data_IF_863918993726
#
_entry.id   IF_863918993726
#
_cell.length_a   1.000
_cell.length_b   1.000
_cell.length_c   1.000
_cell.angle_alpha   90.00
_cell.angle_beta   90.00
_cell.angle_gamma   90.00
#
_symmetry.space_group_name_H-M   'P 1'
#
loop_
_entity.id
_entity.type
_entity.pdbx_description
1 polymer ?
#
# COMPACT_ATOMS: atom_id res chain seq x y z
N UNK A 1 15.21 -25.53 15.00
CA UNK A 1 15.15 -24.12 14.38
C UNK A 1 15.80 -24.17 13.08
N UNK A 2 14.63 -23.78 11.82
CA UNK A 2 15.22 -23.60 10.45
C UNK A 2 16.52 -22.33 10.71
N UNK A 3 17.23 -22.21 9.42
CA UNK A 3 17.85 -21.40 9.02
C UNK A 3 18.12 -21.16 7.67
N UNK A 4 17.77 -20.00 6.69
CA UNK A 4 17.56 -19.46 5.57
C UNK A 4 18.84 -18.22 5.76
N UNK A 5 19.51 -18.75 4.85
CA UNK A 5 20.73 -17.57 3.79
C UNK A 5 19.61 -16.78 3.21
N UNK A 6 19.61 -15.44 3.45
CA UNK A 6 18.58 -14.52 2.36
C UNK A 6 19.53 -13.38 2.08
N UNK A 7 19.49 -12.87 0.69
CA UNK A 7 20.43 -11.65 0.52
C UNK A 7 19.27 -10.42 -0.24
N UNK A 8 20.00 -9.38 -0.41
CA UNK A 8 19.20 -7.94 -0.59
C UNK A 8 19.77 -7.04 -1.28
N UNK A 9 19.84 -6.30 -2.56
CA UNK A 9 20.80 -5.24 -2.64
C UNK A 9 20.18 -3.81 -2.64
N UNK A 10 21.38 -3.07 -2.03
CA UNK A 10 21.09 -1.63 -1.52
C UNK A 10 22.41 -0.84 -2.64
N UNK A 11 22.07 0.10 -2.28
CA UNK A 11 23.01 1.34 -3.00
C UNK A 11 23.73 1.72 -0.80
N UNK A 12 24.85 1.40 -1.28
CA UNK A 12 25.92 1.48 0.06
C UNK A 12 25.78 3.09 1.27
N UNK A 13 25.10 4.16 0.17
CA UNK A 13 25.41 4.97 0.41
C UNK A 13 24.58 5.32 1.98
N UNK A 14 23.07 4.52 2.48
CA UNK A 14 21.90 4.49 3.23
C UNK A 14 22.74 3.78 4.67
N UNK A 15 23.58 3.44 4.65
CA UNK A 15 24.42 2.37 5.70
C UNK A 15 25.17 3.27 6.05
N UNK A 16 25.06 2.97 8.35
CA UNK A 16 25.83 4.12 8.81
C UNK A 16 27.16 3.88 8.81
N UNK A 17 28.18 4.47 8.97
CA UNK A 17 29.53 4.67 9.55
C UNK A 17 29.61 3.73 10.71
N UNK A 18 30.17 2.25 10.13
CA UNK A 18 31.09 1.03 10.86
C UNK A 18 30.20 -0.03 10.77
N UNK A 19 29.50 -0.01 9.76
CA UNK A 19 28.62 -1.19 9.35
C UNK A 19 29.75 -2.71 9.26
N UNK A 20 29.20 -3.72 9.55
CA UNK A 20 29.87 -4.63 9.11
C UNK A 20 30.36 -5.19 7.71
N UNK A 21 29.57 -4.53 6.87
CA UNK A 21 29.21 -4.95 5.37
C UNK A 21 30.45 -4.74 4.72
N UNK A 22 31.31 -5.75 4.30
CA UNK A 22 32.11 -5.16 3.03
C UNK A 22 31.70 -5.01 1.32
N UNK A 23 32.09 -3.72 1.38
CA UNK A 23 31.30 -2.93 0.38
C UNK A 23 32.19 -2.72 -0.98
N UNK A 24 32.29 -3.00 -1.83
CA UNK A 24 33.12 -2.75 -3.17
C UNK A 24 32.77 -1.42 -3.23
N UNK A 25 33.74 -1.07 -3.98
CA UNK A 25 34.06 0.68 -4.36
C UNK A 25 33.43 0.51 -6.12
N UNK A 26 33.59 -0.29 -6.81
CA UNK A 26 33.53 -0.22 -8.18
C UNK A 26 31.86 -0.60 -8.33
N UNK A 27 30.88 -0.79 -7.40
CA UNK A 27 29.54 -1.42 -7.58
C UNK A 27 28.97 -0.18 -7.21
N UNK A 28 27.71 0.48 -7.98
CA UNK A 28 26.47 1.56 -7.16
C UNK A 28 25.94 0.72 -6.04
N UNK A 29 25.63 -1.09 -6.01
CA UNK A 29 24.86 -1.49 -5.27
C UNK A 29 25.71 -2.61 -4.76
N UNK A 30 25.78 -2.48 -3.13
CA UNK A 30 25.94 -4.21 -2.66
C UNK A 30 24.75 -4.98 -2.48
N UNK A 31 25.38 -6.36 -2.26
CA UNK A 31 24.27 -7.21 -1.88
C UNK A 31 24.43 -7.79 -0.56
N UNK A 32 23.73 -7.68 0.30
CA UNK A 32 23.95 -7.80 1.91
C UNK A 32 23.24 -8.85 2.17
N UNK A 33 23.58 -10.13 3.02
CA UNK A 33 23.19 -11.09 3.49
C UNK A 33 22.68 -10.96 4.83
N UNK A 34 21.66 -11.92 5.14
CA UNK A 34 21.14 -11.79 6.07
C UNK A 34 20.16 -12.96 6.90
N UNK A 35 19.74 -13.79 7.72
CA UNK A 35 19.65 -14.81 8.31
C UNK A 35 18.46 -14.46 8.97
N UNK A 36 17.07 -15.44 8.00
CA UNK A 36 15.91 -15.84 8.11
C UNK A 36 16.10 -16.96 9.19
N UNK A 37 15.37 -17.28 10.65
CA UNK A 37 15.14 -18.41 11.49
C UNK A 37 13.73 -18.43 11.61
N UNK A 38 13.31 -19.96 11.76
CA UNK A 38 12.24 -20.49 11.65
C UNK A 38 12.30 -21.01 12.93
N UNK A 39 11.37 -21.17 14.04
CA UNK A 39 10.58 -21.53 14.85
C UNK A 39 9.52 -21.75 15.85
N UNK A 40 9.43 -22.47 16.45
CA UNK A 40 8.29 -22.36 17.76
C UNK A 40 8.44 -21.58 19.07
N UNK A 41 7.56 -20.44 18.91
CA UNK A 41 7.85 -19.51 20.38
C UNK A 41 9.07 -18.52 19.96
N UNK A 42 8.83 -17.10 21.14
CA UNK A 42 9.74 -16.21 21.11
C UNK A 42 11.39 -16.65 20.70
N UNK A 43 12.18 -16.01 19.75
CA UNK A 43 13.78 -16.28 19.88
C UNK A 43 14.49 -16.38 21.26
N UNK A 44 14.86 -17.15 21.25
CA UNK A 44 16.45 -16.88 22.51
C UNK A 44 17.43 -15.76 22.46
N UNK A 45 17.74 -15.06 23.52
CA UNK A 45 18.57 -13.85 22.86
C UNK A 45 19.69 -14.58 22.81
N UNK A 46 20.06 -15.95 22.71
CA UNK A 46 21.88 -16.23 22.51
C UNK A 46 22.21 -16.19 20.91
N UNK A 47 21.54 -16.03 19.52
CA UNK A 47 21.56 -15.80 18.34
C UNK A 47 21.29 -14.95 17.67
N UNK A 48 21.92 -14.94 16.22
CA UNK A 48 21.74 -13.80 15.15
C UNK A 48 22.43 -12.71 15.11
N UNK A 49 22.92 -11.98 14.24
CA UNK A 49 23.23 -10.83 13.87
C UNK A 49 22.50 -9.57 14.12
N UNK A 50 22.81 -8.36 14.09
CA UNK A 50 22.48 -7.20 14.16
C UNK A 50 21.93 -6.82 12.21
N UNK A 51 20.20 -7.51 12.20
CA UNK A 51 19.82 -7.43 10.87
C UNK A 51 19.42 -8.83 10.54
N UNK A 52 19.26 -10.31 11.19
CA UNK A 52 19.17 -11.26 10.83
C UNK A 52 17.21 -11.28 11.68
N UNK A 53 16.61 -11.86 10.70
CA UNK A 53 15.34 -11.99 11.20
C UNK A 53 14.94 -13.16 12.00
N UNK A 54 13.68 -13.51 12.59
CA UNK A 54 13.16 -14.63 12.62
C UNK A 54 11.74 -14.75 12.83
N UNK A 55 10.98 -16.10 12.49
CA UNK A 55 9.59 -16.30 12.41
C UNK A 55 9.51 -17.14 13.00
N UNK A 56 8.10 -16.89 14.25
CA UNK A 56 7.71 -17.48 15.17
C UNK A 56 6.73 -18.05 14.37
N UNK A 57 6.52 -19.90 14.03
CA UNK A 57 5.73 -20.42 13.51
C UNK A 57 4.79 -21.07 14.38
N UNK A 58 4.11 -20.61 15.66
CA UNK A 58 3.53 -21.20 16.93
C UNK A 58 2.12 -20.93 15.95
N UNK A 59 1.26 -21.90 16.17
CA UNK A 59 0.18 -22.17 15.14
C UNK A 59 -0.82 -21.01 15.91
N UNK A 60 -1.43 -19.92 14.77
CA UNK A 60 -2.19 -18.93 14.95
C UNK A 60 -1.90 -17.52 15.43
N UNK A 61 -0.23 -17.70 16.16
CA UNK A 61 0.20 -16.81 16.30
C UNK A 61 2.04 -16.39 15.88
N UNK A 62 1.69 -16.57 14.63
CA UNK A 62 2.68 -15.84 13.99
C UNK A 62 3.67 -14.63 13.99
N UNK A 63 4.60 -14.72 14.66
CA UNK A 63 5.38 -13.33 14.30
C UNK A 63 6.75 -12.96 13.68
N UNK A 64 6.64 -12.09 13.36
CA UNK A 64 7.98 -11.80 12.99
C UNK A 64 8.78 -10.90 13.45
N UNK A 65 10.18 -11.41 14.15
CA UNK A 65 11.59 -10.54 14.56
C UNK A 65 12.31 -10.28 14.11
N UNK A 66 12.63 -9.52 14.29
CA UNK A 66 14.12 -8.30 13.96
C UNK A 66 15.53 -8.46 14.85
N UNK A 67 16.58 -8.34 14.52
CA UNK A 67 17.45 -8.43 15.63
C UNK A 67 17.91 -6.74 15.98
N UNK A 68 18.14 -6.40 17.05
CA UNK A 68 18.86 -4.90 17.09
C UNK A 68 19.31 -5.33 16.56
N UNK A 69 20.55 -3.64 16.87
CA UNK A 69 21.68 -3.21 16.89
C UNK A 69 22.20 -3.39 18.59
N UNK A 70 23.27 -3.63 18.97
CA UNK A 70 23.52 -2.79 20.18
C UNK A 70 24.35 -1.68 19.84
N UNK A 71 22.98 -0.93 20.68
CA UNK A 71 23.44 0.55 20.68
C UNK A 71 24.22 1.10 21.89
N UNK A 72 24.71 0.29 22.89
CA UNK A 72 25.39 0.31 24.40
C UNK A 72 26.63 0.73 23.68
N UNK A 73 27.07 -0.76 23.40
CA UNK A 73 28.31 -1.21 22.84
C UNK A 73 28.92 -0.84 21.65
N UNK A 74 28.09 -0.51 20.81
CA UNK A 74 27.73 0.37 19.53
C UNK A 74 28.58 -0.60 18.29
N UNK A 75 28.75 -2.23 18.83
CA UNK A 75 29.04 -3.38 17.95
C UNK A 75 28.40 -4.43 18.54
N UNK A 76 27.69 -5.44 17.80
CA UNK A 76 26.85 -6.06 18.09
C UNK A 76 25.57 -6.68 18.04
N UNK A 77 25.12 -7.32 17.85
CA UNK A 77 23.18 -8.02 18.16
C UNK A 77 22.70 -7.83 19.66
N UNK A 78 22.14 -6.70 19.22
CA UNK A 78 20.79 -6.21 20.33
C UNK A 78 19.97 -7.71 20.61
N UNK A 79 18.62 -6.87 20.97
CA UNK A 79 17.58 -7.76 21.51
C UNK A 79 17.10 -7.86 20.36
N UNK A 80 16.21 -8.91 20.59
CA UNK A 80 15.17 -9.56 19.50
C UNK A 80 13.91 -8.78 19.85
N UNK A 81 13.59 -7.53 18.45
CA UNK A 81 11.98 -7.13 18.73
C UNK A 81 11.27 -7.73 18.22
N UNK A 82 9.75 -7.50 18.62
CA UNK A 82 8.76 -7.88 17.66
C UNK A 82 8.12 -7.05 16.56
N UNK A 83 8.19 -7.46 15.55
CA UNK A 83 7.71 -6.17 14.55
C UNK A 83 5.93 -6.21 14.46
N UNK A 84 5.87 -5.11 14.65
CA UNK A 84 4.70 -4.33 15.49
C UNK A 84 4.25 -3.66 14.06
N UNK A 85 4.60 -3.54 12.51
CA UNK A 85 5.02 -2.23 11.81
C UNK A 85 4.26 -1.98 10.63
N UNK A 86 3.26 -3.06 10.61
CA UNK A 86 2.16 -3.05 9.31
C UNK A 86 1.04 -2.24 9.52
N UNK A 87 0.83 -0.91 9.23
CA UNK A 87 0.11 -0.09 8.99
C UNK A 87 -0.48 0.46 7.55
N UNK A 88 -0.95 -0.24 6.96
CA UNK A 88 -1.02 -0.13 5.66
C UNK A 88 -1.66 1.03 5.05
N UNK A 89 -2.42 1.86 6.19
CA UNK A 89 -3.08 3.04 5.57
C UNK A 89 -2.75 4.44 6.05
N UNK A 90 -1.54 4.21 7.10
CA UNK A 90 -0.76 5.81 8.08
C UNK A 90 0.14 6.51 6.90
N UNK A 91 -0.50 7.89 6.64
CA UNK A 91 0.54 8.42 6.25
C UNK A 91 1.18 8.86 7.52
N UNK A 92 2.68 9.92 7.75
CA UNK A 92 3.85 9.47 7.05
C UNK A 92 4.18 8.36 7.07
N UNK A 93 4.31 6.83 5.92
CA UNK A 93 4.67 5.32 6.59
C UNK A 93 6.20 5.17 7.60
N UNK A 94 7.23 5.83 7.08
CA UNK A 94 8.37 5.88 7.40
C UNK A 94 8.32 5.92 9.21
N UNK A 95 7.23 6.59 9.95
CA UNK A 95 7.43 6.38 11.15
C UNK A 95 6.72 5.38 12.34
N UNK A 96 6.05 4.22 11.06
CA UNK A 96 6.00 2.86 11.23
C UNK A 96 6.62 1.99 10.72
N UNK A 97 7.40 2.14 9.85
CA UNK A 97 8.70 1.30 9.50
C UNK A 97 9.80 0.71 10.50
N UNK A 98 10.27 -0.23 10.48
CA UNK A 98 11.66 -0.59 11.18
C UNK A 98 12.83 -0.28 10.12
N UNK A 99 13.69 0.69 10.43
CA UNK A 99 14.72 0.67 9.91
C UNK A 99 16.10 -0.31 10.02
N UNK A 100 16.49 -0.73 9.22
CA UNK A 100 17.18 -1.37 9.25
C UNK A 100 18.52 -1.20 10.25
N UNK A 101 19.07 -2.38 11.08
CA UNK A 101 19.98 -1.97 12.53
C UNK A 101 21.01 -1.17 12.04
N UNK A 102 21.70 -1.09 10.70
CA UNK A 102 22.83 -0.57 10.27
C UNK A 102 22.64 0.64 9.25
N UNK A 103 21.22 1.20 9.20
CA UNK A 103 20.65 2.27 8.41
C UNK A 103 21.22 3.71 8.84
N UNK A 104 21.71 4.66 8.25
CA UNK A 104 22.42 5.81 8.59
C UNK A 104 21.18 6.53 9.38
N UNK A 105 20.37 6.75 9.29
CA UNK A 105 18.86 7.45 10.28
C UNK A 105 17.66 7.01 9.64
N UNK A 106 16.43 6.77 10.74
CA UNK A 106 15.48 6.50 10.70
C UNK A 106 14.87 7.47 9.60
N UNK A 107 15.35 8.55 9.25
CA UNK A 107 14.43 9.77 8.40
C UNK A 107 15.25 9.64 7.34
N UNK A 108 16.27 9.22 7.10
CA UNK A 108 17.12 9.38 5.82
C UNK A 108 16.73 8.13 5.06
N UNK A 109 17.04 7.37 5.60
CA UNK A 109 17.67 5.98 5.18
C UNK A 109 16.37 5.17 4.39
N UNK A 110 16.49 4.35 3.49
CA UNK A 110 15.42 4.09 2.50
C UNK A 110 15.69 2.65 2.44
N UNK A 111 15.88 2.07 3.64
CA UNK A 111 15.93 0.47 4.52
C UNK A 111 15.14 0.11 5.26
N UNK A 112 13.90 -0.70 5.06
CA UNK A 112 13.16 -1.23 5.83
C UNK A 112 12.72 -2.66 6.09
N UNK A 113 12.59 -3.05 6.97
CA UNK A 113 11.91 -4.75 7.27
C UNK A 113 10.79 -4.37 6.40
N UNK A 114 10.39 -5.53 5.54
CA UNK A 114 9.45 -5.87 5.08
C UNK A 114 9.51 -6.67 4.83
N UNK A 115 7.75 -7.64 4.62
CA UNK A 115 7.16 -9.13 4.48
C UNK A 115 6.20 -8.96 3.65
N UNK A 116 5.88 -9.76 2.88
CA UNK A 116 4.87 -9.99 1.95
C UNK A 116 4.78 -11.28 1.47
N UNK A 117 3.76 -12.11 0.47
CA UNK A 117 3.57 -13.34 0.41
C UNK A 117 4.90 -13.99 -0.68
N UNK A 118 5.88 -12.89 -1.04
CA UNK A 118 7.20 -13.34 -1.61
C UNK A 118 8.14 -14.09 -0.58
N UNK A 119 8.23 -13.61 0.81
CA UNK A 119 8.93 -13.68 1.70
C UNK A 119 9.42 -12.42 2.62
N UNK A 120 10.60 -12.25 3.55
CA UNK A 120 10.76 -11.65 4.64
C UNK A 120 12.07 -11.00 3.82
N UNK A 121 12.32 -9.93 3.80
CA UNK A 121 13.26 -9.00 2.79
C UNK A 121 13.28 -7.91 3.87
N UNK A 122 14.48 -7.11 3.29
CA UNK A 122 14.94 -5.70 3.76
C UNK A 122 15.40 -5.00 2.48
N UNK A 123 13.93 -3.60 2.31
CA UNK A 123 13.80 -3.03 0.66
C UNK A 123 13.96 -1.64 1.17
N UNK A 124 13.77 -0.67 0.10
CA UNK A 124 13.43 0.17 -0.58
C UNK A 124 12.19 0.92 0.03
N UNK A 125 11.89 2.07 0.48
CA UNK A 125 10.98 2.74 0.43
C UNK A 125 9.95 2.54 -0.70
N UNK A 126 10.34 2.67 -2.34
CA UNK A 126 9.86 2.82 -2.99
C UNK A 126 9.35 1.24 -3.92
N UNK A 127 10.21 0.13 -3.34
CA UNK A 127 9.98 -1.28 -3.28
C UNK A 127 8.64 -1.53 -2.28
N UNK A 128 8.65 -0.95 -1.56
CA UNK A 128 7.73 -1.22 0.01
C UNK A 128 6.45 -0.95 -0.99
N UNK A 129 6.65 0.69 -1.20
CA UNK A 129 4.77 1.05 -1.75
C UNK A 129 4.72 0.34 -3.18
N UNK A 130 5.56 -0.29 -3.86
CA UNK A 130 5.12 -0.97 -4.63
C UNK A 130 4.49 -2.51 -4.44
N UNK A 131 5.03 -3.08 -3.45
CA UNK A 131 4.66 -4.22 -2.93
C UNK A 131 3.50 -4.26 -2.12
N UNK A 132 3.31 -2.83 -1.48
CA UNK A 132 1.67 -2.82 -0.81
C UNK A 132 1.22 -2.47 -1.52
N UNK A 133 1.25 -1.64 -2.64
CA UNK A 133 -0.14 -1.44 -3.93
C UNK A 133 -0.25 -3.05 -4.44
N UNK A 134 0.64 -4.49 -4.44
CA UNK A 134 0.34 -5.61 -4.88
C UNK A 134 -0.72 -6.38 -3.76
N UNK A 135 -0.57 -5.96 -2.50
CA UNK A 135 -1.09 -6.27 -1.53
C UNK A 135 -2.41 -6.33 -1.29
N UNK A 136 -2.40 -4.80 -1.42
CA UNK A 136 -3.84 -4.27 -1.39
C UNK A 136 -4.98 -4.54 -2.78
N UNK A 137 -4.06 -4.89 -4.03
CA UNK A 137 -5.16 -5.04 -4.88
C UNK A 137 -4.90 -6.88 -5.00
N UNK A 138 -4.39 -7.58 -3.88
CA UNK A 138 -4.87 -9.14 -3.70
C UNK A 138 -5.80 -9.33 -2.33
N UNK A 139 -6.14 -7.88 -1.94
CA UNK A 139 -6.58 -8.35 -0.67
C UNK A 139 -6.33 -9.15 0.31
N UNK A 140 -4.98 -8.97 0.82
CA UNK A 140 -3.80 -9.33 1.40
C UNK A 140 -3.55 -7.84 2.91
N UNK A 141 -3.83 -8.44 3.87
CA UNK A 141 -3.69 -7.55 5.15
C UNK A 141 -4.43 -5.93 4.66
N UNK A 142 -5.86 -6.00 4.10
CA UNK A 142 -6.37 -4.91 3.77
C UNK A 142 -7.11 -4.51 4.75
N UNK A 143 -7.05 -3.21 5.76
CA UNK A 143 -7.53 -2.76 6.70
C UNK A 143 -8.90 -1.57 6.31
N UNK A 144 -10.10 -2.01 6.98
CA UNK A 144 -11.54 -0.64 6.42
C UNK A 144 -10.96 0.58 7.07
N UNK A 145 -10.67 1.75 5.91
CA UNK A 145 -10.89 2.37 6.86
C UNK A 145 -11.57 2.77 7.92
N UNK A 146 -10.82 3.60 9.31
CA UNK A 146 -11.72 3.89 10.34
C UNK A 146 -11.77 2.91 11.31
N UNK A 147 -11.22 1.45 10.80
CA UNK A 147 -11.13 0.26 12.17
C UNK A 147 -9.60 0.80 12.48
N UNK A 148 -9.60 0.53 14.06
CA UNK A 148 -7.91 0.17 14.67
C UNK A 148 -7.67 -1.52 13.84
N UNK A 149 -6.60 -1.78 13.37
CA UNK A 149 -6.49 -3.07 12.72
C UNK A 149 -5.66 -3.83 14.18
N UNK A 150 -6.18 -5.43 14.49
CA UNK A 150 -5.14 -5.82 14.99
C UNK A 150 -4.28 -6.13 14.11
N UNK A 151 -2.96 -5.34 14.56
CA UNK A 151 -1.19 -5.73 13.65
C UNK A 151 -0.98 -6.99 14.02
N UNK A 152 -0.80 -7.73 15.27
CA UNK A 152 -0.26 -9.43 15.20
C UNK A 152 -1.25 -10.20 14.43
N UNK A 153 -2.48 -10.03 14.16
CA UNK A 153 -3.39 -11.19 13.38
C UNK A 153 -3.14 -10.89 12.18
N UNK A 154 -2.79 -9.49 11.69
CA UNK A 154 -2.63 -9.23 10.24
C UNK A 154 -1.46 -9.54 9.98
N UNK A 155 0.27 -9.32 11.06
CA UNK A 155 1.33 -10.13 10.17
C UNK A 155 0.92 -11.55 10.80
N UNK A 156 0.09 -12.22 10.84
CA UNK A 156 0.01 -13.49 11.09
C UNK A 156 -0.92 -14.26 9.66
N UNK A 157 -1.53 -13.38 9.14
CA UNK A 157 -2.14 -13.57 8.10
C UNK A 157 -1.11 -13.39 7.21
N UNK A 158 -0.13 -12.00 6.89
CA UNK A 158 0.91 -11.95 5.93
C UNK A 158 2.05 -13.52 5.92
N UNK A 159 2.41 -13.48 6.75
CA UNK A 159 3.45 -14.53 7.35
C UNK A 159 2.89 -15.94 6.19
N UNK A 160 1.51 -16.31 7.26
CA UNK A 160 0.62 -17.67 6.70
C UNK A 160 0.40 -17.61 5.43
N UNK A 161 0.22 -16.84 4.75
CA UNK A 161 0.19 -16.53 3.16
C UNK A 161 1.39 -16.81 2.82
N UNK A 162 2.67 -16.20 3.39
CA UNK A 162 4.21 -16.18 2.97
C UNK A 162 4.54 -17.87 3.01
N UNK A 163 4.15 -18.64 3.82
CA UNK A 163 4.58 -20.15 4.43
C UNK A 163 3.98 -20.83 2.92
N UNK A 164 2.52 -20.07 2.96
CA UNK A 164 1.92 -21.41 1.82
C UNK A 164 1.93 -20.91 0.43
N UNK A 165 2.54 -19.90 0.15
CA UNK A 165 2.96 -19.29 -1.41
C UNK A 165 4.34 -20.14 -1.47
N UNK A 166 5.41 -20.70 -0.66
CA UNK A 166 6.52 -21.48 -0.33
C UNK A 166 6.55 -22.83 -0.49
N UNK A 167 5.13 -23.18 -0.03
CA UNK A 167 5.06 -24.74 0.07
C UNK A 167 4.78 -25.20 -1.49
N UNK A 168 3.19 -23.86 -2.34
CA UNK A 168 3.43 -24.39 -3.63
C UNK A 168 4.68 -24.32 -4.64
N UNK A 169 5.39 -22.85 -4.39
CA UNK A 169 6.75 -22.86 -4.98
C UNK A 169 7.49 -24.38 -5.39
N UNK A 170 8.03 -24.93 -3.50
CA UNK A 170 8.67 -26.06 -3.16
C UNK A 170 7.59 -27.50 -4.15
N UNK A 171 6.49 -27.34 -3.71
CA UNK A 171 5.81 -29.14 -4.65
C UNK A 171 5.37 -28.62 -6.17
N UNK A 172 5.43 -27.60 -6.63
CA UNK A 172 5.55 -27.94 -8.05
C UNK A 172 6.02 -28.34 -9.07
N UNK A 173 7.69 -28.58 -8.45
CA UNK A 173 8.86 -29.51 -9.27
C UNK A 173 8.93 -30.93 -9.23
N UNK A 174 7.68 -31.61 -9.28
CA UNK A 174 7.73 -32.98 -9.43
C UNK A 174 8.60 -33.22 -10.52
N UNK A 175 9.39 -33.90 -10.49
CA UNK A 175 10.85 -34.65 -10.84
C UNK A 175 10.53 -35.05 -12.67
N UNK A 176 10.74 -34.19 -13.58
CA UNK A 176 11.46 -35.01 -14.56
C UNK A 176 12.72 -35.29 -14.50
N UNK A 177 13.12 -36.47 -13.98
CA UNK A 177 14.74 -36.96 -14.22
C UNK A 177 14.85 -36.58 -15.62
N UNK A 178 15.95 -35.95 -15.76
CA UNK A 178 16.88 -35.53 -16.85
C UNK A 178 17.78 -35.01 -16.18
N UNK A 179 19.12 -36.26 -15.73
CA UNK A 179 20.59 -36.16 -15.38
C UNK A 179 21.31 -34.96 -16.43
N UNK A 180 21.91 -34.59 -15.84
CA UNK A 180 23.46 -34.24 -16.74
C UNK A 180 23.38 -32.63 -17.34
N UNK A 181 23.91 -31.87 -16.27
CA UNK A 181 25.77 -31.41 -16.32
C UNK A 181 25.91 -29.86 -15.91
N UNK A 182 26.62 -29.51 -14.68
CA UNK A 182 27.13 -28.90 -14.58
C UNK A 182 27.78 -28.03 -15.17
N UNK A 183 28.60 -26.74 -15.41
CA UNK A 183 28.12 -25.17 -15.59
C UNK A 183 28.94 -24.67 -16.34
N UNK A 184 28.72 -23.92 -17.51
CA UNK A 184 29.43 -23.19 -18.14
C UNK A 184 28.95 -21.56 -18.16
N UNK A 185 29.64 -20.42 -17.92
CA UNK A 185 29.68 -19.16 -18.08
C UNK A 185 29.08 -18.25 -18.99
N UNK A 186 28.44 -17.21 -18.95
CA UNK A 186 28.21 -15.94 -19.53
C UNK A 186 26.99 -15.96 -20.74
N UNK A 187 26.34 -15.03 -20.75
CA UNK A 187 26.07 -14.10 -21.73
C UNK A 187 25.02 -13.70 -22.27
N UNK A 188 24.41 -12.47 -22.30
CA UNK A 188 23.88 -11.66 -23.43
C UNK A 188 22.32 -11.67 -23.40
N UNK A 189 21.86 -10.97 -22.63
CA UNK A 189 20.46 -10.23 -23.15
C UNK A 189 20.07 -10.65 -24.51
N UNK A 190 18.81 -11.33 -24.95
CA UNK A 190 18.15 -10.51 -26.17
C UNK A 190 16.78 -10.90 -25.88
N UNK A 191 15.83 -10.07 -26.05
CA UNK A 191 14.15 -9.51 -26.01
C UNK A 191 13.22 -10.46 -26.52
N UNK A 192 12.17 -11.18 -26.16
CA UNK A 192 11.37 -12.13 -26.96
C UNK A 192 9.92 -10.86 -27.28
N UNK A 193 9.67 -10.54 -28.47
CA UNK A 193 8.87 -10.02 -29.10
C UNK A 193 7.30 -10.59 -28.68
N UNK A 194 6.43 -9.87 -28.13
CA UNK A 194 5.30 -10.40 -27.89
C UNK A 194 4.41 -10.45 -29.10
N UNK A 195 3.83 -11.96 -29.84
CA UNK A 195 3.45 -11.84 -30.33
C UNK A 195 1.40 -12.16 -29.98
N UNK A 196 0.99 -11.33 -30.62
CA UNK A 196 -0.49 -11.53 -30.10
C UNK A 196 -1.48 -12.26 -30.33
N UNK A 197 -1.72 -13.19 -29.89
CA UNK A 197 -3.26 -13.93 -30.36
C UNK A 197 -4.78 -13.53 -29.42
N UNK A 198 -5.15 -13.05 -30.46
CA UNK A 198 -7.10 -12.70 -29.57
C UNK A 198 -7.28 -13.58 -30.23
N UNK A 199 -8.61 -14.48 -30.00
CA UNK A 199 -9.71 -15.01 -30.21
C UNK A 199 -10.13 -15.94 -29.03
N UNK A 200 -11.66 -15.43 -28.75
CA UNK A 200 -12.63 -15.98 -27.45
C UNK A 200 -13.69 -14.83 -27.04
N UNK A 201 -14.55 -14.53 -28.27
CA UNK A 201 -15.77 -13.96 -27.64
C UNK A 201 -16.34 -14.82 -26.85
N UNK A 202 -17.41 -14.27 -25.69
CA UNK A 202 -18.33 -15.25 -25.10
C UNK A 202 -19.19 -13.83 -24.85
N UNK A 203 -20.30 -14.34 -25.57
CA UNK A 203 -21.72 -12.97 -25.60
C UNK A 203 -22.13 -13.02 -24.18
N UNK A 204 -22.60 -12.08 -23.75
CA UNK A 204 -23.86 -12.20 -22.49
C UNK A 204 -24.65 -11.06 -23.04
N UNK A 205 -25.76 -11.22 -22.89
CA UNK A 205 -27.24 -10.73 -22.95
C UNK A 205 -27.30 -9.34 -22.55
N UNK A 206 -27.97 -8.42 -23.00
CA UNK A 206 -27.98 -6.81 -22.72
C UNK A 206 -29.65 -7.40 -22.01
N UNK A 207 -29.47 -6.64 -20.66
CA UNK A 207 -30.52 -6.29 -20.16
C UNK A 207 -30.70 -4.83 -20.67
N UNK A 208 -31.94 -3.70 -20.65
CA UNK A 208 -32.81 -2.70 -20.91
C UNK A 208 -32.85 -1.94 -19.83
N UNK A 209 -32.44 -0.39 -20.04
CA UNK A 209 -31.95 0.35 -18.71
C UNK A 209 -33.46 0.61 -18.58
N UNK A 210 -33.65 1.06 -17.25
CA UNK A 210 -34.90 1.89 -16.69
C UNK A 210 -35.59 3.20 -17.28
N UNK A 211 -36.33 3.50 -17.20
CA UNK A 211 -36.62 4.93 -18.11
C UNK A 211 -36.37 6.30 -16.99
N UNK A 212 -35.81 7.16 -17.21
CA UNK A 212 -35.80 7.93 -16.76
C UNK A 212 -36.81 9.32 -16.53
N UNK A 213 -37.08 9.47 -15.70
CA UNK A 213 -38.31 10.94 -15.03
C UNK A 213 -37.61 11.60 -13.91
N UNK A 214 -36.81 12.44 -14.19
CA UNK A 214 -36.77 13.41 -13.05
C UNK A 214 -37.03 14.75 -13.50
N UNK A 215 -37.68 15.85 -12.38
CA UNK A 215 -37.92 16.96 -12.90
C UNK A 215 -36.78 17.88 -12.24
N UNK A 216 -36.44 18.93 -13.09
CA UNK A 216 -35.18 20.23 -12.76
C UNK A 216 -36.10 20.76 -12.19
N UNK A 217 -35.37 21.46 -11.24
CA UNK A 217 -35.22 22.16 -10.14
C UNK A 217 -34.18 23.00 -9.94
N UNK A 218 -34.06 23.67 -10.64
CA UNK A 218 -32.70 24.68 -10.75
C UNK A 218 -32.57 25.26 -9.33
N UNK A 219 -31.03 25.34 -8.74
CA UNK A 219 -30.93 26.40 -7.79
C UNK A 219 -29.77 26.51 -7.79
N UNK A 220 -29.04 27.72 -8.41
CA UNK A 220 -27.96 28.66 -8.37
C UNK A 220 -27.33 28.75 -7.19
N UNK A 221 -26.01 28.09 -7.07
CA UNK A 221 -25.06 29.17 -6.20
C UNK A 221 -23.61 29.16 -6.93
N UNK A 222 -23.77 30.45 -6.70
CA UNK A 222 -22.49 31.63 -7.33
C UNK A 222 -21.19 30.80 -5.96
N UNK A 223 -20.48 30.18 -6.82
CA UNK A 223 -19.13 29.79 -6.14
C UNK A 223 -17.64 30.73 -6.70
N UNK A 224 -17.67 31.85 -6.11
CA UNK A 224 -16.43 32.43 -6.29
C UNK A 224 -15.47 32.02 -6.27
N UNK A 225 -14.64 31.88 -7.56
CA UNK A 225 -13.49 31.68 -8.24
C UNK A 225 -12.20 32.87 -7.27
N UNK A 226 -11.56 32.30 -5.80
CA UNK A 226 -10.45 33.20 -5.48
C UNK A 226 -9.53 32.16 -5.63
N UNK A 227 -8.54 32.69 -6.05
CA UNK A 227 -6.91 32.76 -6.26
C UNK A 227 -6.26 31.51 -6.80
N UNK A 228 -5.80 31.64 -8.05
CA UNK A 228 -4.62 30.99 -8.45
C UNK A 228 -3.37 31.43 -7.60
N UNK A 229 -2.56 30.64 -7.38
CA UNK A 229 -1.49 31.04 -7.16
C UNK A 229 -0.94 31.62 -8.14
N UNK A 230 -0.27 33.00 -8.25
CA UNK A 230 0.59 33.01 -9.66
C UNK A 230 2.33 32.51 -9.32
N UNK A 231 2.44 31.64 -10.21
CA UNK A 231 3.57 30.85 -10.69
C UNK A 231 4.67 31.77 -10.78
N UNK A 232 5.95 31.75 -10.33
CA UNK A 232 6.92 32.57 -9.72
C UNK A 232 7.93 32.17 -11.01
N UNK A 233 7.50 33.57 -11.67
CA UNK A 233 8.37 33.68 -13.36
C UNK A 233 9.87 33.41 -12.84
N UNK A 234 10.16 32.47 -13.52
CA UNK A 234 11.72 31.77 -14.02
C UNK A 234 12.00 32.99 -14.33
N UNK A 235 12.83 33.52 -13.92
CA UNK A 235 14.26 34.64 -14.34
C UNK A 235 15.32 33.73 -14.74
N UNK A 236 16.08 33.94 -16.24
CA UNK A 236 16.86 32.89 -16.52
C UNK A 236 18.10 34.01 -15.90
N UNK A 237 18.69 33.09 -14.38
CA UNK A 237 20.12 33.93 -14.69
C UNK A 237 21.22 34.18 -15.29
N UNK A 238 21.36 35.17 -15.96
CA UNK A 238 22.44 35.59 -16.68
C UNK A 238 23.37 35.95 -15.78
N UNK A 239 24.49 34.60 -15.86
CA UNK A 239 25.70 34.66 -15.16
C UNK A 239 26.47 35.57 -16.20
N UNK A 240 26.62 36.50 -16.39
CA UNK A 240 27.51 37.38 -17.35
C UNK A 240 28.41 37.41 -16.13
N UNK A 241 29.42 36.90 -16.77
CA UNK A 241 31.25 36.69 -16.04
C UNK A 241 31.27 38.14 -15.76
N UNK A 242 31.18 38.68 -14.51
CA UNK A 242 31.80 39.90 -13.77
C UNK A 242 33.79 39.87 -14.09
N UNK A 243 33.84 40.79 -15.25
CA UNK A 243 35.20 41.21 -15.35
C UNK A 243 35.69 41.95 -14.42
N UNK A 244 36.58 42.19 -14.16
CA UNK A 244 37.25 43.28 -13.14
C UNK A 244 37.81 44.26 -13.98
N UNK A 245 37.83 45.51 -13.79
CA UNK A 245 38.21 46.35 -14.86
C UNK A 245 39.37 46.97 -13.89
N UNK A 246 40.58 46.20 -13.96
CA UNK A 246 42.10 46.88 -13.40
C UNK A 246 43.10 47.60 -14.37
N UNK A 247 42.55 48.53 -14.41
CA UNK A 247 43.84 49.06 -14.84
C UNK A 247 44.28 49.97 -16.10
N UNK A 248 43.48 50.99 -15.98
CA UNK A 248 43.60 52.52 -16.98
C UNK A 248 45.15 53.04 -17.12
N UNK A 249 45.95 52.36 -17.78
CA UNK A 249 47.24 52.06 -18.20
C UNK A 249 47.18 52.91 -19.55
N UNK A 250 46.98 54.50 -19.03
CA UNK A 250 46.90 55.56 -20.24
C UNK A 250 48.42 55.51 -21.29
N UNK A 251 48.01 54.67 -22.16
CA UNK A 251 48.56 54.79 -23.31
C UNK A 251 48.22 55.44 -24.08
N UNK A 252 49.26 56.60 -24.59
CA UNK A 252 49.11 57.74 -25.38
C UNK A 252 48.41 56.96 -27.13
N UNK A 253 48.19 58.14 -27.90
CA UNK A 253 47.65 57.77 -29.36
C UNK A 253 49.39 57.70 -30.01
N UNK A 254 48.66 56.37 -30.34
CA UNK A 254 50.02 55.83 -31.26
C UNK A 254 49.69 55.97 -32.64
N UNK A 255 50.29 57.17 -33.39
CA UNK A 255 50.19 57.45 -35.14
C UNK A 255 49.84 56.18 -35.69
N UNK A 256 49.71 55.86 -36.75
CA UNK A 256 49.53 54.96 -36.78
C UNK A 256 50.50 54.77 -37.92
N UNK A 257 51.85 54.11 -37.88
CA UNK A 257 52.93 54.47 -38.92
C UNK A 257 52.64 54.14 -40.42
N UNK A 258 52.82 54.37 -41.32
CA UNK A 258 53.02 53.91 -42.59
C UNK A 258 51.90 52.75 -43.05
N UNK A 259 51.14 52.94 -44.05
CA UNK A 259 50.39 51.86 -44.82
C UNK A 259 51.52 50.93 -44.97
N UNK A 260 51.34 49.65 -43.95
CA UNK A 260 51.97 48.26 -44.79
C UNK A 260 50.83 47.84 -45.98
N UNK A 261 50.89 47.96 -47.06
CA UNK A 261 49.69 47.10 -48.03
C UNK A 261 50.04 45.55 -47.74
N UNK A 262 49.06 45.25 -47.24
CA UNK A 262 49.47 43.43 -46.57
C UNK A 262 49.72 42.50 -47.76
N UNK A 263 50.86 41.99 -48.34
CA UNK A 263 50.67 40.88 -49.20
C UNK A 263 49.81 40.47 -49.59
N UNK A 264 49.85 39.70 -51.12
CA UNK A 264 48.65 39.15 -51.83
C UNK A 264 48.18 37.86 -51.25
N UNK A 265 49.86 37.20 -50.71
CA UNK A 265 49.86 35.94 -49.67
C UNK A 265 49.11 35.96 -48.76
N UNK A 266 48.89 37.21 -47.93
CA UNK A 266 48.29 37.05 -46.91
C UNK A 266 46.55 37.63 -47.02
N UNK A 267 46.27 38.52 -48.03
CA UNK A 267 45.24 38.26 -48.48
C UNK A 267 44.39 37.04 -48.92
N UNK A 268 45.15 36.09 -49.63
CA UNK A 268 44.24 35.13 -50.13
C UNK A 268 44.97 34.15 -48.23
N UNK A 269 44.69 34.14 -47.76
CA UNK A 269 44.84 33.47 -46.13
C UNK A 269 44.00 33.57 -45.50
N UNK A 270 43.71 35.28 -45.20
CA UNK A 270 42.89 35.76 -44.98
C UNK A 270 41.26 35.18 -45.48
N UNK A 271 41.22 35.31 -46.76
CA UNK A 271 40.19 34.73 -47.21
C UNK A 271 39.93 33.33 -47.14
N UNK A 272 40.50 32.86 -47.05
CA UNK A 272 40.88 30.89 -46.93
C UNK A 272 40.03 30.95 -45.32
N UNK A 273 40.69 31.82 -44.22
CA UNK A 273 40.31 32.31 -42.99
C UNK A 273 38.71 32.24 -43.41
N UNK A 274 38.58 33.27 -43.55
CA UNK A 274 36.97 33.24 -43.74
C UNK A 274 36.11 32.50 -44.27
N UNK A 275 36.50 31.89 -45.38
CA UNK A 275 35.80 30.66 -45.59
C UNK A 275 35.34 29.64 -45.38
N UNK A 276 36.30 29.15 -44.30
CA UNK A 276 36.32 27.92 -43.74
C UNK A 276 35.07 29.07 -41.76
N UNK A 277 35.75 29.64 -41.68
CA UNK A 277 34.58 30.18 -40.75
C UNK A 277 33.36 30.55 -40.97
N UNK A 278 32.88 30.44 -42.58
CA UNK A 278 31.82 30.64 -42.51
C UNK A 278 31.35 28.97 -42.33
N UNK A 279 32.06 28.32 -43.05
CA UNK A 279 31.41 27.03 -43.46
C UNK A 279 31.53 26.47 -42.05
N UNK A 280 32.40 26.80 -40.96
CA UNK A 280 31.84 26.43 -39.75
C UNK A 280 30.46 26.72 -39.04
N UNK A 281 30.61 27.77 -39.37
CA UNK A 281 28.89 28.89 -38.79
C UNK A 281 27.96 27.88 -39.31
N UNK A 282 28.01 27.64 -40.48
CA UNK A 282 27.00 26.87 -41.25
C UNK A 282 26.67 25.83 -40.98
N UNK A 283 28.23 24.79 -40.62
CA UNK A 283 27.51 23.72 -39.94
C UNK A 283 26.61 23.76 -38.42
N UNK A 284 27.49 24.62 -37.57
CA UNK A 284 26.95 24.99 -36.27
C UNK A 284 25.77 25.37 -37.06
N UNK A 285 24.76 26.36 -37.66
CA UNK A 285 23.34 26.33 -37.97
C UNK A 285 22.93 25.27 -38.25
N UNK A 286 23.06 24.20 -38.84
CA UNK A 286 22.79 23.02 -38.87
C UNK A 286 22.57 22.02 -38.03
N UNK A 287 23.16 21.66 -37.02
CA UNK A 287 23.40 21.20 -36.13
C UNK A 287 22.02 22.19 -34.92
N UNK A 288 22.04 23.20 -34.49
CA UNK A 288 21.00 23.63 -34.11
C UNK A 288 19.94 23.80 -34.14
N UNK A 289 19.53 23.68 -36.11
CA UNK A 289 18.07 23.60 -36.68
C UNK A 289 18.25 22.47 -36.51
N UNK A 290 18.74 20.95 -36.08
CA UNK A 290 18.72 19.83 -35.91
C UNK A 290 18.13 19.41 -34.35
N UNK A 291 19.02 19.91 -33.79
CA UNK A 291 18.82 20.23 -32.08
C UNK A 291 17.16 20.66 -31.79
N UNK A 292 16.89 21.91 -32.37
CA UNK A 292 15.60 22.45 -32.44
C UNK A 292 14.48 21.19 -32.97
N UNK A 293 14.68 20.97 -34.17
CA UNK A 293 13.75 19.76 -34.69
C UNK A 293 13.38 18.81 -33.53
N UNK A 294 14.58 18.44 -33.22
CA UNK A 294 14.48 16.82 -32.16
C UNK A 294 13.98 17.66 -31.04
N UNK A 295 13.80 18.88 -30.06
CA UNK A 295 13.70 19.26 -28.70
C UNK A 295 11.77 19.42 -29.14
N UNK A 296 11.66 19.91 -30.59
CA UNK A 296 10.11 19.93 -30.93
C UNK A 296 9.11 18.86 -30.87
N UNK A 297 9.77 17.66 -31.41
CA UNK A 297 9.16 16.32 -31.56
C UNK A 297 9.36 15.65 -29.91
N UNK A 298 10.09 15.95 -28.91
CA UNK A 298 10.01 15.91 -27.80
C UNK A 298 9.00 16.81 -27.09
N UNK A 299 8.85 17.76 -27.04
CA UNK A 299 8.04 18.88 -26.77
C UNK A 299 6.37 18.15 -27.01
N UNK A 300 6.42 17.61 -28.85
CA UNK A 300 4.97 17.02 -29.16
C UNK A 300 4.43 15.72 -28.24
N UNK A 301 5.33 15.21 -27.71
CA UNK A 301 5.35 13.62 -27.05
C UNK A 301 4.78 13.96 -25.77
N UNK A 302 5.54 15.36 -25.11
CA UNK A 302 5.18 15.28 -23.66
C UNK A 302 3.63 16.13 -23.71
N UNK A 303 3.04 16.67 -24.73
CA UNK A 303 1.84 17.29 -24.79
C UNK A 303 0.86 16.43 -24.90
N UNK A 304 1.53 15.24 -25.49
CA UNK A 304 0.66 14.01 -25.71
C UNK A 304 0.49 13.35 -24.15
N UNK A 305 1.45 12.97 -24.05
CA UNK A 305 1.61 12.65 -22.42
C UNK A 305 0.59 13.17 -21.24
N UNK A 306 0.61 14.80 -21.55
CA UNK A 306 -0.14 15.45 -20.67
C UNK A 306 -1.85 15.47 -21.27
N UNK A 307 -2.17 15.45 -22.35
CA UNK A 307 -3.44 14.79 -22.36
C UNK A 307 -3.91 13.70 -21.85
N UNK A 308 -3.18 12.90 -22.38
CA UNK A 308 -3.14 11.39 -21.47
C UNK A 308 -3.56 11.10 -20.10
N UNK A 309 -2.97 11.75 -18.95
CA UNK A 309 -2.76 12.66 -17.91
C UNK A 309 -4.22 12.88 -17.16
N UNK A 310 -4.70 14.16 -18.06
CA UNK A 310 -5.68 14.50 -17.69
C UNK A 310 -6.96 13.51 -17.84
N UNK A 311 -6.95 12.93 -19.04
CA UNK A 311 -7.99 11.54 -19.42
C UNK A 311 -8.54 11.03 -18.37
N UNK A 312 -6.96 10.35 -17.74
CA UNK A 312 -6.64 9.63 -16.38
C UNK A 312 -7.78 10.42 -15.44
N UNK A 313 -7.31 10.97 -15.39
CA UNK A 313 -7.24 12.29 -13.93
C UNK A 313 -9.15 11.87 -13.97
N UNK A 314 -9.88 12.33 -15.06
CA UNK A 314 -11.24 12.66 -14.96
C UNK A 314 -11.92 11.06 -14.99
N UNK A 315 -11.08 9.88 -15.57
CA UNK A 315 -12.19 8.93 -15.33
C UNK A 315 -11.68 8.49 -14.15
N UNK A 316 -10.81 8.70 -13.65
CA UNK A 316 -10.79 8.42 -11.89
C UNK A 316 -11.80 8.76 -11.21
N UNK A 317 -12.06 10.72 -11.26
CA UNK A 317 -12.66 11.27 -10.83
C UNK A 317 -14.51 10.46 -10.66
N UNK A 318 -14.80 10.43 -12.47
CA UNK A 318 -15.91 9.70 -12.68
C UNK A 318 -16.10 8.35 -11.45
N UNK A 319 -15.38 7.83 -12.09
CA UNK A 319 -14.99 6.50 -11.09
C UNK A 319 -15.02 6.51 -9.38
N UNK A 320 -14.36 7.30 -8.65
CA UNK A 320 -14.81 7.60 -7.34
C UNK A 320 -16.15 8.70 -7.06
N UNK A 321 -16.91 9.38 -8.01
CA UNK A 321 -18.63 9.85 -7.82
C UNK A 321 -19.01 8.69 -7.81
N UNK A 322 -18.71 7.82 -8.79
CA UNK A 322 -19.83 6.25 -8.88
C UNK A 322 -19.71 5.47 -7.68
N UNK A 323 -18.44 5.18 -6.96
CA UNK A 323 -18.28 4.55 -5.83
C UNK A 323 -18.70 5.11 -4.77
N UNK A 324 -18.61 6.84 -4.54
CA UNK A 324 -19.54 7.13 -3.54
C UNK A 324 -21.04 7.42 -3.75
N UNK A 325 -21.55 7.21 -4.79
CA UNK A 325 -22.85 6.88 -4.84
C UNK A 325 -23.11 5.68 -4.30
N UNK A 326 -22.55 4.76 -4.81
CA UNK A 326 -22.90 3.08 -4.73
C UNK A 326 -22.87 3.12 -3.10
N UNK A 327 -21.90 3.62 -2.40
CA UNK A 327 -21.48 3.32 -0.92
C UNK A 327 -22.97 4.16 0.37
N UNK A 328 -23.06 5.41 -0.65
CA UNK A 328 -24.69 6.05 -0.30
C UNK A 328 -25.77 5.95 -0.09
N UNK A 329 -26.00 4.23 -1.60
CA UNK A 329 -26.88 3.85 -1.67
C UNK A 329 -26.95 2.82 -0.85
N UNK A 330 -25.90 1.96 -0.63
CA UNK A 330 -25.22 0.75 0.08
C UNK A 330 -26.01 1.22 1.76
N UNK A 331 -25.59 2.06 2.40
CA UNK A 331 -25.82 2.61 3.72
C UNK A 331 -27.07 2.79 3.50
N UNK A 332 -28.14 3.68 2.80
CA UNK A 332 -29.20 4.17 2.86
C UNK A 332 -30.29 2.48 3.20
N UNK A 333 -29.45 1.96 2.13
CA UNK A 333 -30.50 0.38 2.06
C UNK A 333 -29.95 -0.44 3.46
N UNK A 334 -29.09 -0.36 4.02
CA UNK A 334 -28.33 -1.18 5.70
C UNK A 334 -29.44 -0.10 7.11
N UNK A 335 -29.68 0.87 6.09
CA UNK A 335 -30.17 2.03 7.31
C UNK A 335 -31.44 1.73 7.76
N UNK A 336 -32.27 1.15 6.24
CA UNK A 336 -33.97 0.74 6.17
C UNK A 336 -33.74 -0.68 6.79
N UNK A 337 -33.59 -1.33 6.42
CA UNK A 337 -33.68 -2.70 6.89
C UNK A 337 -33.26 -2.94 8.94
N UNK A 338 -32.34 -1.85 9.09
CA UNK A 338 -32.05 -1.86 10.57
C UNK A 338 -33.40 -1.53 10.97
N UNK A 339 -34.14 -0.53 10.30
CA UNK A 339 -35.39 0.16 10.88
C UNK A 339 -36.19 -1.04 11.08
N UNK A 340 -36.38 -1.42 9.87
CA UNK A 340 -37.40 -2.48 9.47
C UNK A 340 -36.78 -3.72 10.58
N UNK A 341 -35.99 -4.32 10.82
CA UNK A 341 -35.59 -4.71 12.00
C UNK A 341 -36.04 -4.89 13.22
N UNK A 342 -35.93 -3.22 13.61
CA UNK A 342 -36.02 -2.48 14.98
C UNK A 342 -37.84 -2.50 15.18
N UNK A 343 -38.36 -2.12 13.95
CA UNK A 343 -39.98 -2.25 13.84
C UNK A 343 -40.63 -3.88 14.18
N UNK A 344 -40.02 -5.08 13.72
CA UNK A 344 -40.32 -6.24 13.93
C UNK A 344 -39.37 -6.81 15.08
N UNK A 345 -38.87 -6.23 15.96
CA UNK A 345 -38.49 -6.43 17.50
C UNK A 345 -39.88 -6.26 17.99
N UNK A 346 -40.26 -4.59 17.68
CA UNK A 346 -40.92 -4.28 19.27
C UNK A 346 -42.85 -4.55 18.40
N UNK A 347 -42.35 -5.19 17.82
CA UNK A 347 -43.50 -5.95 17.50
C UNK A 347 -43.87 -7.02 18.29
N UNK A 348 -42.49 -8.01 17.78
CA UNK A 348 -42.51 -8.68 18.75
C UNK A 348 -42.64 -8.59 20.00
N UNK A 349 -42.41 -7.98 20.42
CA UNK A 349 -42.40 -7.08 22.08
C UNK A 349 -43.79 -7.11 22.65
N UNK A 350 -44.64 -6.83 21.75
CA UNK A 350 -46.14 -6.08 22.28
C UNK A 350 -46.42 -7.61 22.31
N UNK A 351 -46.41 -8.60 21.38
CA UNK A 351 -46.77 -9.89 21.49
C UNK A 351 -46.77 -10.51 23.11
N UNK A 352 -45.54 -10.59 23.06
CA UNK A 352 -44.63 -11.36 23.81
C UNK A 352 -45.49 -10.95 25.27
N UNK A 353 -45.36 -9.41 25.31
CA UNK A 353 -46.17 -8.73 26.92
C UNK A 353 -47.88 -9.31 26.52
N UNK A 354 -48.28 -9.21 25.18
CA UNK A 354 -49.63 -9.43 25.74
C UNK A 354 -50.09 -10.96 25.99
N UNK A 355 -49.39 -12.15 25.46
CA UNK A 355 -49.35 -13.52 25.72
C UNK A 355 -49.11 -13.90 27.29
N UNK A 356 -48.07 -12.70 27.91
CA UNK A 356 -47.71 -12.94 29.13
C UNK A 356 -49.15 -12.62 30.06
N UNK A 357 -49.99 -11.42 29.53
CA UNK A 357 -51.17 -11.39 30.13
C UNK A 357 -52.07 -12.13 30.17
N UNK A 358 -52.37 -12.62 29.29
CA UNK A 358 -53.17 -13.97 28.82
C UNK A 358 -53.02 -15.20 29.86
N UNK A 359 -51.42 -15.28 30.16
CA UNK A 359 -51.08 -16.32 30.79
C UNK A 359 -51.56 -15.90 32.79
N UNK A 360 -51.10 -14.91 32.56
CA UNK A 360 -51.24 -14.44 34.09
C UNK A 360 -52.94 -14.40 34.34
N UNK A 361 -53.79 -14.13 33.76
CA UNK A 361 -54.86 -13.68 33.61
C UNK A 361 -55.72 -15.30 34.26
N UNK A 362 -55.10 -16.81 32.92
CA UNK A 362 -55.49 -17.95 33.38
C UNK A 362 -54.73 -18.26 34.02
N UNK A 363 -53.91 -17.94 35.15
CA UNK A 363 -53.25 -19.17 36.38
C UNK A 363 -54.44 -18.21 37.29
N UNK A 364 -54.90 -16.79 37.31
CA UNK A 364 -55.62 -16.56 38.44
C UNK A 364 -56.65 -17.29 38.29
N UNK A 365 -57.21 -17.62 37.03
CA UNK A 365 -58.41 -18.18 37.09
C UNK A 365 -58.42 -19.59 37.72
N UNK A 366 -57.39 -20.08 37.38
CA UNK A 366 -56.98 -21.91 37.94
C UNK A 366 -57.04 -21.50 39.09
N UNK A 367 -56.31 -20.66 39.78
CA UNK A 367 -56.10 -20.26 41.45
C UNK A 367 -57.67 -20.14 41.70
N UNK A 368 -58.11 -19.52 41.59
CA UNK A 368 -59.66 -19.12 42.26
C UNK A 368 -60.74 -20.29 41.60
N UNK A 369 -60.45 -21.19 40.97
CA UNK A 369 -61.30 -22.51 40.62
C UNK A 369 -60.89 -23.94 41.81
N UNK A 370 -59.32 -23.14 42.23
CA UNK A 370 -58.50 -24.37 43.40
C UNK A 370 -59.03 -23.79 43.96
N UNK A 371 -58.81 -22.59 44.83
CA UNK A 371 -59.90 -22.06 45.78
C UNK A 371 -60.99 -22.37 46.16
N UNK A 372 -61.85 -22.25 45.26
CA UNK A 372 -63.45 -22.52 45.22
C UNK A 372 -63.27 -24.41 45.61
N UNK A 373 -62.57 -25.44 45.04
CA UNK A 373 -62.41 -26.47 45.30
C UNK A 373 -62.38 -26.79 46.32
N UNK A 374 -61.46 -26.12 47.03
CA UNK A 374 -60.85 -26.59 48.34
C UNK A 374 -61.87 -25.96 49.11
N UNK A 375 -62.85 -25.11 49.05
CA UNK A 375 -63.86 -24.80 50.30
C UNK A 375 -64.92 -26.28 49.98
N UNK A 376 -65.62 -26.23 48.58
CA UNK A 376 -66.26 -27.40 48.68
C UNK A 376 -65.56 -28.62 49.32
N UNK A 377 -64.60 -28.72 49.01
CA UNK A 377 -63.73 -30.11 49.84
C UNK A 377 -63.94 -29.92 51.55
N UNK A 378 -63.81 -28.45 52.26
CA UNK A 378 -63.69 -28.37 53.56
C UNK A 378 -65.40 -28.58 53.59
N UNK A 379 -66.50 -28.28 52.55
CA UNK A 379 -67.86 -28.48 53.02
C UNK A 379 -68.11 -29.82 53.11
N UNK A 380 -68.06 -30.52 51.86
CA UNK A 380 -67.99 -31.97 52.25
C UNK A 380 -67.38 -32.39 53.51
N UNK A 381 -66.23 -32.40 53.72
CA UNK A 381 -65.55 -32.80 55.31
C UNK A 381 -66.65 -32.54 56.55
N UNK A 382 -67.23 -31.34 56.43
CA UNK A 382 -67.95 -30.75 57.52
C UNK A 382 -69.13 -31.76 57.43
N UNK A 383 -70.12 -31.53 56.37
CA UNK A 383 -71.05 -32.51 56.50
C UNK A 383 -71.14 -34.18 56.48
N UNK A 384 -69.71 -34.94 55.99
CA UNK A 384 -69.79 -36.24 56.38
C UNK A 384 -69.44 -36.26 57.95
N UNK A 385 -68.89 -35.53 58.77
CA UNK A 385 -68.64 -35.10 60.39
C UNK A 385 -69.39 -35.29 60.89
N UNK A 386 -70.81 -34.92 60.44
CA UNK A 386 -72.13 -34.43 60.95
C UNK A 386 -73.26 -36.06 60.20
N UNK A 387 -72.89 -36.62 59.92
CA UNK A 387 -73.38 -38.49 59.26
C UNK A 387 -73.13 -39.10 60.91
N UNK A 388 -73.91 -39.84 61.22
CA UNK A 388 -73.78 -41.04 62.20
C UNK A 388 -73.46 -41.92 62.10
N UNK A 389 -72.18 -42.56 62.50
CA UNK A 389 -71.05 -43.46 61.81
C UNK A 389 -71.99 -44.80 61.79
N UNK A 390 -72.16 -45.04 60.54
CA UNK A 390 -72.87 -46.71 60.26
C UNK A 390 -72.46 -47.24 60.97
N UNK A 391 -73.53 -48.13 62.27
CA UNK A 391 -72.70 -49.15 62.94
C UNK A 391 -72.77 -50.18 62.43
N UNK A 392 -71.98 -50.83 62.08
CA UNK A 392 -71.46 -51.91 61.42
C UNK A 392 -72.42 -53.29 61.95
N UNK A 393 -73.37 -53.59 61.38
CA UNK A 393 -74.32 -54.64 62.12
C UNK A 393 -73.86 -55.89 61.95
N UNK A 394 -73.19 -56.31 63.13
CA UNK A 394 -72.23 -57.64 62.85
C UNK A 394 -73.30 -58.80 62.48
N UNK A 395 -72.52 -59.44 61.06
CA UNK A 395 -72.77 -60.77 60.91
C UNK A 395 -71.39 -61.76 60.69
N UNK A 396 -71.63 -62.18 61.75
CA UNK A 396 -70.59 -64.14 62.43
C UNK A 396 -69.53 -63.56 61.94
#
# INVERSE_FOLDING_TARGET
MLSFQRSFSINPVVLAAGHPYALSSSNPYCTIHFFEFRGIGPPSADFGHAGDVYVDLTPRLHALYWRERDTVRGVGAGQWRRWTGLLLDKVPLYKFLVPHPWARSAETSDLYLWVDPGGVTWTSKDNLCASRVQMVQRNIATVTPGIVPDVEELVSEVLHRMLDAERHATGGTRSSSSQKRSPISNATLTSPHIEKNFRGGHSLRAFPPPAANQPHTASGSHLRVQNLPQHPSFRPDNHTASFSPDGYGTRGPVYPNAMHQPSEQERYHAAQIALDGMRRAQNAELRSKQELKQKSRELAKLRQKEKEVIGMSYHYQKRERELVAALAAAQQRSSAELEEMRAAVRALKRQAEMAQHETQNAVAQVQSSQEELAATQREIQKLHSLLPPISKSADK
#
